data_IF_797235821955
#
_entry.id   IF_797235821955
#
_cell.length_a   1.000
_cell.length_b   1.000
_cell.length_c   1.000
_cell.angle_alpha   90.00
_cell.angle_beta   90.00
_cell.angle_gamma   90.00
#
_symmetry.space_group_name_H-M   'P 1'
#
loop_
_entity.id
_entity.type
_entity.pdbx_description
1 polymer ?
#
# COMPACT_ATOMS: atom_id res chain seq x y z
N UNK A 1 25.30 -18.04 14.46
CA UNK A 1 25.97 -20.18 13.33
C UNK A 1 26.78 -20.82 15.04
N UNK A 2 26.43 -21.74 14.73
CA UNK A 2 27.11 -22.70 16.03
C UNK A 2 27.21 -24.02 15.07
N UNK A 3 28.63 -24.33 15.01
CA UNK A 3 28.78 -25.64 14.52
C UNK A 3 28.60 -26.79 15.28
N UNK A 4 27.48 -27.77 14.89
CA UNK A 4 27.11 -28.95 15.62
C UNK A 4 27.19 -30.02 14.50
N UNK A 5 27.99 -31.11 15.41
CA UNK A 5 27.70 -32.48 15.01
C UNK A 5 27.09 -33.11 14.49
N UNK A 6 26.34 -33.33 13.31
CA UNK A 6 25.05 -34.21 13.02
C UNK A 6 25.80 -35.41 12.31
N UNK A 7 24.50 -36.61 12.48
CA UNK A 7 24.84 -38.13 11.74
C UNK A 7 24.70 -37.46 10.17
N UNK A 8 25.81 -38.33 9.38
CA UNK A 8 25.75 -38.46 8.12
C UNK A 8 24.64 -38.98 7.60
N UNK A 9 23.60 -38.42 6.67
CA UNK A 9 22.55 -39.31 6.30
C UNK A 9 22.48 -39.92 4.75
N UNK A 10 22.29 -40.69 4.47
CA UNK A 10 21.72 -41.42 2.77
C UNK A 10 20.98 -40.52 2.42
N UNK A 11 19.88 -40.63 1.05
CA UNK A 11 19.29 -40.26 -0.16
C UNK A 11 17.96 -40.38 0.57
N UNK A 12 18.09 -41.75 1.45
CA UNK A 12 17.03 -42.13 2.17
C UNK A 12 16.34 -41.70 3.63
N UNK A 13 17.26 -41.05 3.84
CA UNK A 13 17.72 -40.86 5.28
C UNK A 13 17.75 -41.59 6.03
N UNK A 14 18.66 -42.44 6.20
CA UNK A 14 19.40 -43.36 7.01
C UNK A 14 20.56 -42.94 7.10
N UNK A 15 21.26 -43.49 8.65
CA UNK A 15 22.40 -42.79 8.86
C UNK A 15 23.92 -43.57 8.43
N UNK A 16 24.20 -43.23 7.62
CA UNK A 16 25.80 -43.90 7.22
C UNK A 16 26.70 -44.32 8.43
N UNK A 17 27.17 -45.52 8.04
CA UNK A 17 27.68 -46.50 9.45
C UNK A 17 29.22 -46.30 8.61
N UNK A 18 30.46 -46.25 9.41
CA UNK A 18 31.46 -46.91 9.71
C UNK A 18 31.85 -48.08 9.28
N UNK A 19 32.98 -48.65 8.99
CA UNK A 19 33.09 -50.02 8.49
C UNK A 19 33.35 -50.75 10.21
N UNK A 20 32.91 -50.40 11.71
CA UNK A 20 33.10 -50.82 13.18
C UNK A 20 31.05 -50.19 13.52
N UNK A 21 30.60 -50.23 12.17
CA UNK A 21 29.01 -50.20 12.49
C UNK A 21 28.40 -48.57 13.34
N UNK A 22 29.43 -48.05 13.37
CA UNK A 22 29.29 -46.37 14.46
C UNK A 22 28.58 -45.39 13.04
N UNK A 23 27.59 -44.64 13.45
CA UNK A 23 27.21 -43.30 12.48
C UNK A 23 28.14 -42.31 12.28
N UNK A 24 28.50 -42.16 10.98
CA UNK A 24 29.84 -41.03 10.18
C UNK A 24 28.94 -39.90 11.07
N UNK A 25 29.39 -38.64 11.78
CA UNK A 25 29.28 -37.39 11.49
C UNK A 25 30.00 -36.37 10.50
N UNK A 26 29.46 -35.29 10.27
CA UNK A 26 29.83 -34.09 9.62
C UNK A 26 29.68 -33.21 10.78
N UNK A 27 30.33 -31.89 10.34
CA UNK A 27 30.20 -30.56 10.84
C UNK A 27 29.17 -29.92 10.51
N UNK A 28 27.55 -29.68 10.48
CA UNK A 28 27.34 -28.82 10.10
C UNK A 28 26.48 -27.15 10.90
N UNK A 29 26.95 -26.05 10.04
CA UNK A 29 26.66 -24.98 10.49
C UNK A 29 25.28 -24.74 10.87
N UNK A 30 24.37 -24.61 11.98
CA UNK A 30 23.15 -24.41 11.91
C UNK A 30 23.17 -23.25 12.75
N UNK A 31 21.90 -22.39 12.31
CA UNK A 31 21.27 -21.33 12.61
C UNK A 31 20.76 -21.55 14.06
N UNK A 32 20.99 -21.32 15.49
CA UNK A 32 20.07 -21.81 16.20
C UNK A 32 19.45 -20.15 16.73
N UNK A 33 18.34 -19.94 16.70
CA UNK A 33 18.14 -18.99 17.05
C UNK A 33 17.91 -18.65 18.85
N UNK A 34 18.52 -17.72 19.52
CA UNK A 34 19.19 -16.94 20.72
C UNK A 34 18.57 -15.16 21.19
N UNK A 35 17.87 -16.00 22.42
CA UNK A 35 16.98 -14.66 22.66
C UNK A 35 18.61 -14.49 23.80
N UNK A 36 18.52 -12.45 23.32
CA UNK A 36 19.26 -11.92 24.70
C UNK A 36 18.75 -10.97 25.28
N UNK A 37 18.72 -10.55 26.46
CA UNK A 37 18.14 -9.12 27.43
C UNK A 37 18.77 -8.20 26.97
N UNK A 38 18.03 -7.35 26.52
CA UNK A 38 18.74 -6.07 26.25
C UNK A 38 17.39 -5.15 27.07
N UNK A 39 18.45 -4.23 27.72
CA UNK A 39 17.60 -2.71 28.12
C UNK A 39 16.64 -1.90 26.91
N UNK A 40 15.90 -1.85 26.93
CA UNK A 40 14.71 -0.49 26.51
C UNK A 40 14.63 0.39 27.03
N UNK A 41 14.80 1.27 26.70
CA UNK A 41 14.45 2.27 27.44
C UNK A 41 13.58 3.55 26.22
N UNK A 42 12.42 4.05 27.00
CA UNK A 42 12.08 4.90 25.70
C UNK A 42 12.54 6.20 25.76
N UNK A 43 12.11 7.07 24.88
CA UNK A 43 12.67 8.71 24.58
C UNK A 43 13.14 9.34 25.55
N UNK A 44 11.71 9.50 26.56
CA UNK A 44 11.51 10.41 27.37
C UNK A 44 12.51 10.08 28.43
N UNK A 45 13.02 8.79 28.64
CA UNK A 45 14.16 8.31 29.74
C UNK A 45 15.39 8.21 29.10
N UNK A 46 15.47 9.16 28.15
CA UNK A 46 17.19 9.52 27.90
C UNK A 46 17.43 10.74 27.84
N UNK A 47 18.79 11.25 27.99
CA UNK A 47 18.96 12.69 27.88
C UNK A 47 19.89 12.62 26.62
N UNK A 48 20.39 13.94 26.36
CA UNK A 48 21.13 13.99 25.02
C UNK A 48 20.88 14.82 23.94
N UNK A 49 21.49 14.69 22.79
CA UNK A 49 20.96 15.59 21.39
C UNK A 49 19.66 14.75 20.78
N UNK A 50 18.63 16.11 20.83
CA UNK A 50 17.22 14.97 20.29
C UNK A 50 17.89 14.01 18.59
N UNK A 51 16.76 12.99 18.87
CA UNK A 51 17.22 12.22 17.68
C UNK A 51 16.85 13.16 16.76
N UNK A 52 18.16 12.22 15.55
CA UNK A 52 17.33 12.87 14.12
C UNK A 52 16.19 12.68 14.01
N UNK A 53 14.99 13.45 13.93
CA UNK A 53 13.77 13.69 13.52
C UNK A 53 14.08 12.62 12.13
N UNK A 54 13.26 11.50 11.95
CA UNK A 54 12.94 11.21 10.81
C UNK A 54 11.61 11.04 10.57
N UNK A 55 11.33 12.79 10.71
CA UNK A 55 10.00 13.67 10.45
C UNK A 55 9.79 13.61 9.16
N UNK A 56 9.25 12.10 8.26
CA UNK A 56 8.66 12.62 7.23
C UNK A 56 7.78 13.37 7.37
N UNK A 57 7.55 14.48 6.69
CA UNK A 57 6.73 15.50 6.78
C UNK A 57 5.56 15.15 6.29
N UNK A 58 4.30 15.57 6.98
CA UNK A 58 3.18 14.96 6.73
C UNK A 58 2.85 15.61 4.95
N UNK A 59 2.45 15.07 4.46
CA UNK A 59 1.93 15.51 2.62
C UNK A 59 0.98 16.31 2.88
N UNK A 60 1.11 17.48 2.69
CA UNK A 60 0.21 18.74 2.95
C UNK A 60 -0.37 19.26 1.24
N UNK A 61 -1.73 18.84 1.14
CA UNK A 61 -2.63 19.39 -0.28
C UNK A 61 -3.44 19.04 -0.92
N UNK A 62 -4.29 19.86 -1.53
CA UNK A 62 -5.76 19.21 -2.05
C UNK A 62 -5.15 18.59 -3.51
N UNK A 63 -6.30 17.57 -3.83
CA UNK A 63 -5.81 16.98 -5.04
C UNK A 63 -6.91 17.88 -5.85
N UNK A 64 -7.25 18.03 -7.03
CA UNK A 64 -8.14 17.67 -8.42
C UNK A 64 -8.66 16.92 -8.19
N UNK A 65 -9.71 16.91 -8.29
CA UNK A 65 -11.25 15.91 -8.45
C UNK A 65 -10.97 15.02 -7.32
N UNK A 66 -10.26 15.28 -6.10
CA UNK A 66 -10.42 14.30 -5.13
C UNK A 66 -11.32 13.07 -4.91
N UNK A 67 -12.57 13.63 -4.82
CA UNK A 67 -13.48 12.68 -4.48
C UNK A 67 -14.18 11.67 -5.88
N UNK A 68 -13.83 12.18 -7.12
CA UNK A 68 -13.44 10.85 -8.46
C UNK A 68 -12.19 9.98 -8.16
N UNK A 69 -10.99 10.54 -7.89
CA UNK A 69 -10.28 10.00 -7.61
C UNK A 69 -9.99 8.54 -6.27
N UNK A 70 -10.80 9.41 -5.61
CA UNK A 70 -10.93 8.36 -4.32
C UNK A 70 -11.77 7.35 -4.36
N UNK A 71 -12.75 7.69 -4.91
CA UNK A 71 -13.85 6.44 -6.02
C UNK A 71 -13.37 5.72 -6.51
N UNK A 72 -12.45 6.43 -7.59
CA UNK A 72 -11.62 5.46 -8.35
C UNK A 72 -10.69 4.35 -8.16
N UNK A 73 -9.82 4.42 -6.30
CA UNK A 73 -9.19 4.12 -5.51
C UNK A 73 -9.72 3.14 -4.80
N UNK A 74 -10.82 3.30 -4.45
CA UNK A 74 -12.45 2.58 -3.95
C UNK A 74 -12.36 0.94 -4.59
N UNK A 75 -13.30 1.68 -6.07
CA UNK A 75 -13.38 0.37 -7.46
C UNK A 75 -12.03 -0.12 -7.84
N UNK A 76 -10.73 -0.29 -7.81
CA UNK A 76 -9.81 -0.43 -8.01
C UNK A 76 -8.96 -1.47 -7.02
N UNK A 77 -9.42 -1.05 -5.95
CA UNK A 77 -9.19 -1.76 -4.42
C UNK A 77 -9.17 -3.25 -4.52
N UNK A 78 -8.97 -4.13 -4.13
CA UNK A 78 -9.19 -5.16 -4.20
C UNK A 78 -10.10 -5.93 -2.94
N UNK A 79 -10.29 -4.82 -1.48
CA UNK A 79 -10.60 -4.75 -0.42
C UNK A 79 -11.42 -4.04 -0.10
N UNK A 80 -12.31 -3.63 0.73
CA UNK A 80 -13.08 -2.43 0.87
C UNK A 80 -12.09 -1.21 1.88
N UNK A 81 -12.01 -0.21 1.86
CA UNK A 81 -11.35 1.03 2.23
C UNK A 81 -12.36 1.73 3.31
N UNK A 82 -12.18 1.71 4.47
CA UNK A 82 -12.39 2.37 5.33
C UNK A 82 -12.09 3.47 5.55
N UNK A 83 -12.85 4.52 6.52
CA UNK A 83 -11.83 5.62 7.62
C UNK A 83 -12.14 5.17 8.63
N UNK A 84 -10.92 5.58 10.41
CA UNK A 84 -11.10 5.29 11.49
C UNK A 84 -10.22 6.37 12.27
N UNK A 85 -10.47 6.27 13.38
CA UNK A 85 -9.48 7.13 14.32
C UNK A 85 -8.78 5.92 14.57
N UNK A 86 -7.25 5.92 13.78
CA UNK A 86 -6.17 4.99 14.55
C UNK A 86 -5.13 5.25 15.60
N UNK A 87 -5.42 5.01 16.50
CA UNK A 87 -4.64 4.84 17.78
C UNK A 87 -2.95 4.64 17.01
N UNK A 88 -2.04 5.13 17.96
CA UNK A 88 -0.60 5.26 18.01
C UNK A 88 0.04 6.12 16.43
N UNK A 89 -0.53 6.78 15.83
CA UNK A 89 -0.02 8.03 14.46
C UNK A 89 0.14 6.49 13.17
N UNK A 90 -0.45 5.49 13.36
CA UNK A 90 -0.36 5.23 11.99
C UNK A 90 -1.62 6.08 10.99
N UNK A 91 -0.55 6.03 9.60
CA UNK A 91 -1.57 6.54 8.46
C UNK A 91 -2.79 5.67 8.04
N UNK A 92 -2.62 4.67 7.68
CA UNK A 92 -3.51 3.53 7.57
C UNK A 92 -2.69 1.79 7.96
N UNK A 93 -3.64 1.27 7.64
CA UNK A 93 -2.66 -0.24 7.65
C UNK A 93 -4.25 -1.20 6.97
N UNK A 94 -3.39 -2.24 5.98
CA UNK A 94 -4.12 -3.51 4.95
C UNK A 94 -4.49 -4.35 6.79
N UNK A 95 -5.42 -4.49 6.85
CA UNK A 95 -6.26 -5.50 8.14
C UNK A 95 -6.28 -7.10 7.48
N UNK A 96 -5.07 -7.97 7.39
CA UNK A 96 -5.04 -9.48 6.80
C UNK A 96 -6.42 -10.16 7.48
N UNK A 97 -6.75 -10.19 8.62
CA UNK A 97 -7.76 -11.15 8.78
C UNK A 97 -9.19 -11.09 8.55
N UNK A 98 -9.50 -9.47 8.09
CA UNK A 98 -10.58 -8.86 8.44
C UNK A 98 -10.83 -8.73 6.74
N UNK A 99 -9.78 -8.71 5.99
CA UNK A 99 -9.39 -8.39 4.61
C UNK A 99 -10.24 -7.02 4.09
N UNK A 100 -9.44 -5.69 4.77
CA UNK A 100 -10.11 -4.85 4.74
C UNK A 100 -8.41 -3.59 4.86
N UNK A 101 -9.08 -2.29 4.50
CA UNK A 101 -7.64 -1.27 4.23
C UNK A 101 -8.62 -0.25 5.31
N UNK A 102 -7.68 -0.07 6.41
CA UNK A 102 -8.10 1.44 7.47
C UNK A 102 -7.37 2.47 6.95
N UNK A 103 -7.83 3.73 6.89
CA UNK A 103 -7.06 4.80 6.32
C UNK A 103 -7.77 5.85 7.72
N UNK A 104 -6.61 6.59 8.19
CA UNK A 104 -6.70 7.80 9.23
C UNK A 104 -7.16 9.22 9.02
N UNK A 105 -8.41 9.14 9.66
CA UNK A 105 -9.43 10.17 9.31
C UNK A 105 -8.71 11.83 9.69
N UNK A 106 -9.08 12.46 9.05
CA UNK A 106 -8.94 14.30 8.96
C UNK A 106 -7.63 14.40 8.10
N UNK A 107 -7.13 13.54 7.77
CA UNK A 107 -5.57 13.82 6.95
C UNK A 107 -5.78 14.91 5.86
N UNK A 108 -4.79 14.98 5.32
CA UNK A 108 -4.67 16.30 3.80
C UNK A 108 -5.43 15.29 3.05
N UNK A 109 -5.79 15.68 1.54
CA UNK A 109 -6.06 15.02 0.36
C UNK A 109 -4.80 14.08 -0.39
N UNK A 110 -3.74 14.74 -0.06
CA UNK A 110 -2.83 14.02 -1.19
C UNK A 110 -2.19 12.83 0.14
N UNK A 111 -2.27 13.30 1.36
CA UNK A 111 -1.51 11.75 2.59
C UNK A 111 -3.11 11.05 2.22
N UNK A 112 -3.81 10.83 2.50
CA UNK A 112 -4.86 10.28 1.98
C UNK A 112 -4.97 9.52 0.74
N UNK A 113 -4.93 9.85 -0.57
CA UNK A 113 -4.51 9.48 -1.53
C UNK A 113 -3.33 8.01 -1.72
N UNK A 114 -1.97 9.02 -0.67
CA UNK A 114 -1.07 8.28 -0.79
C UNK A 114 -1.26 7.23 0.16
N UNK A 115 -1.68 6.89 1.11
CA UNK A 115 -2.01 5.70 2.12
C UNK A 115 -2.85 5.16 1.39
N UNK A 116 -3.84 5.71 0.87
CA UNK A 116 -4.70 4.35 0.10
C UNK A 116 -4.12 3.65 -0.92
N UNK A 117 -3.69 4.11 -1.40
CA UNK A 117 -2.39 3.47 -2.74
C UNK A 117 -1.74 1.98 -2.28
N UNK A 118 -1.13 2.59 -1.27
CA UNK A 118 0.36 2.16 -0.41
C UNK A 118 -0.33 0.72 0.31
N UNK A 119 -2.03 1.25 0.96
CA UNK A 119 -2.34 0.01 1.91
C UNK A 119 -3.21 -0.71 0.57
N UNK A 120 -3.55 -0.51 -0.82
CA UNK A 120 -3.67 -1.39 -1.86
C UNK A 120 -2.58 -2.23 -2.28
N UNK A 121 -1.62 -1.86 -2.49
CA UNK A 121 -0.27 -2.32 -3.06
C UNK A 121 0.25 -3.38 -2.01
N UNK A 122 -0.05 -2.96 -0.43
CA UNK A 122 -0.32 -5.06 0.34
C UNK A 122 -1.35 -5.44 0.41
N UNK A 123 -2.41 -5.12 0.36
CA UNK A 123 -3.63 -6.30 -0.13
C UNK A 123 -3.37 -6.68 -1.69
N UNK A 124 -3.19 -5.81 -2.39
CA UNK A 124 -2.54 -6.53 -3.81
C UNK A 124 -1.29 -7.44 -3.47
N UNK A 125 -0.40 -7.09 -3.20
CA UNK A 125 1.21 -8.18 -3.10
C UNK A 125 1.30 -8.68 -2.26
N UNK A 126 0.50 -8.94 -0.99
CA UNK A 126 1.21 -9.08 0.55
C UNK A 126 0.02 -9.63 0.94
N UNK A 127 -1.26 -9.91 0.54
CA UNK A 127 -2.04 -10.71 1.35
C UNK A 127 -1.92 -11.95 1.44
N UNK A 128 -2.16 -12.72 2.59
CA UNK A 128 -2.35 -14.50 2.91
C UNK A 128 -3.24 -14.93 2.31
N UNK A 129 -2.58 -15.87 1.20
CA UNK A 129 -3.62 -16.87 0.84
C UNK A 129 -3.08 -17.95 1.85
N UNK A 130 -3.86 -18.62 2.62
CA UNK A 130 -3.53 -20.37 3.58
C UNK A 130 -3.38 -21.47 2.85
N UNK A 131 -3.98 -20.97 1.82
CA UNK A 131 -4.01 -22.05 0.64
C UNK A 131 -3.16 -21.91 -0.02
N UNK A 132 -1.98 -20.99 -0.45
CA UNK A 132 -0.85 -21.51 -1.11
C UNK A 132 0.64 -21.97 -0.40
N UNK A 133 0.81 -22.82 -1.20
CA UNK A 133 1.99 -23.01 -0.55
C UNK A 133 3.54 -22.77 -0.70
N UNK A 134 3.40 -21.11 -1.24
CA UNK A 134 4.26 -20.96 -1.45
C UNK A 134 4.83 -19.69 -0.82
N UNK A 135 3.17 -19.38 0.02
CA UNK A 135 3.70 -18.39 1.66
C UNK A 135 5.10 -18.37 2.35
N UNK A 136 5.76 -19.60 2.84
CA UNK A 136 7.11 -19.86 2.92
C UNK A 136 8.26 -18.90 2.61
N UNK A 137 8.09 -17.95 1.21
CA UNK A 137 8.83 -17.55 0.41
C UNK A 137 8.43 -15.80 0.55
N UNK A 138 7.47 -15.69 1.35
CA UNK A 138 7.08 -14.05 1.39
C UNK A 138 8.63 -13.28 1.91
N UNK A 139 8.25 -12.06 0.84
CA UNK A 139 9.56 -11.40 1.22
C UNK A 139 9.61 -10.66 2.91
N UNK A 140 10.41 -10.45 3.38
CA UNK A 140 10.47 -9.86 4.31
C UNK A 140 9.61 -8.48 5.06
N UNK A 141 9.77 -8.30 5.83
CA UNK A 141 8.87 -7.07 5.91
C UNK A 141 9.13 -6.06 5.79
N UNK A 142 10.67 -5.61 5.58
CA UNK A 142 11.27 -4.11 4.53
C UNK A 142 10.98 -4.49 3.35
N UNK A 143 11.46 -5.35 2.71
CA UNK A 143 10.72 -5.24 0.90
C UNK A 143 9.56 -5.52 0.92
N UNK A 144 8.68 -5.69 1.60
CA UNK A 144 7.30 -5.49 1.49
C UNK A 144 6.63 -4.05 1.74
N UNK A 145 7.47 -3.53 2.74
CA UNK A 145 6.78 -1.80 2.79
C UNK A 145 7.35 -1.46 1.80
N UNK A 146 9.09 -1.04 1.34
CA UNK A 146 9.55 -0.32 0.14
C UNK A 146 8.73 -1.36 -1.45
N UNK A 147 8.40 -2.30 -1.39
CA UNK A 147 7.70 -2.84 -2.75
C UNK A 147 6.07 -1.63 -2.40
N UNK A 148 5.36 -1.53 -1.71
CA UNK A 148 4.47 -0.84 -1.41
C UNK A 148 4.37 0.72 -1.78
N UNK A 149 5.20 0.76 -0.81
CA UNK A 149 6.13 2.66 -1.25
C UNK A 149 6.04 2.48 -2.18
N UNK A 150 7.18 1.97 -3.07
CA UNK A 150 7.24 2.19 -4.38
C UNK A 150 6.33 2.14 -5.37
N UNK A 151 5.40 1.53 -5.23
CA UNK A 151 4.00 1.58 -5.81
C UNK A 151 3.74 2.66 -5.93
N UNK A 152 3.54 3.13 -4.70
CA UNK A 152 2.43 4.43 -4.55
C UNK A 152 3.54 5.79 -4.89
N UNK A 153 4.61 5.64 -4.55
CA UNK A 153 5.23 6.86 -5.27
C UNK A 153 4.67 7.04 -6.50
N UNK A 154 5.12 5.67 -7.48
CA UNK A 154 4.99 5.33 -8.84
C UNK A 154 3.40 5.93 -9.45
N UNK A 155 3.05 5.44 -9.02
CA UNK A 155 1.13 5.81 -8.88
C UNK A 155 0.82 7.28 -8.81
N UNK A 156 1.47 7.53 -7.44
CA UNK A 156 1.33 9.11 -7.35
C UNK A 156 2.25 10.28 -8.55
N UNK A 157 3.08 9.89 -8.95
CA UNK A 157 3.76 10.12 -9.60
C UNK A 157 3.06 10.61 -11.06
N UNK A 158 2.59 9.28 -11.77
CA UNK A 158 1.88 9.17 -12.77
C UNK A 158 0.94 10.12 -13.14
N UNK A 159 0.31 11.04 -12.10
CA UNK A 159 -0.60 11.64 -11.46
C UNK A 159 -0.27 12.88 -11.30
N UNK A 160 0.86 13.35 -11.34
CA UNK A 160 1.56 14.62 -10.61
C UNK A 160 1.04 14.74 -9.19
N UNK A 161 0.76 13.97 -8.22
CA UNK A 161 0.93 14.10 -7.31
C UNK A 161 2.45 13.65 -6.33
N UNK A 162 3.23 14.75 -5.96
CA UNK A 162 4.47 14.48 -5.96
C UNK A 162 4.87 14.22 -4.12
N UNK A 163 4.90 13.04 -3.83
CA UNK A 163 5.41 12.28 -2.64
C UNK A 163 6.78 12.14 -2.34
N UNK A 164 7.62 12.79 -3.07
CA UNK A 164 9.49 12.54 -2.96
C UNK A 164 9.94 12.28 -1.59
N UNK A 165 9.85 13.50 -0.90
CA UNK A 165 10.14 13.59 -0.20
C UNK A 165 9.76 12.38 1.65
N UNK A 166 8.80 11.95 1.34
CA UNK A 166 8.12 10.91 2.02
C UNK A 166 8.76 9.29 1.54
N UNK A 167 8.87 9.23 -0.08
CA UNK A 167 9.34 8.19 -0.20
C UNK A 167 10.58 7.60 0.03
N UNK A 168 11.90 8.45 -0.77
CA UNK A 168 12.76 8.29 -0.86
C UNK A 168 13.52 7.45 0.41
N UNK A 169 13.18 8.17 1.55
CA UNK A 169 13.76 7.47 2.94
C UNK A 169 13.69 5.79 2.93
N UNK A 170 12.80 5.33 2.30
CA UNK A 170 12.67 4.14 2.21
C UNK A 170 13.13 3.08 1.37
N UNK A 171 13.22 3.89 -0.05
CA UNK A 171 14.16 3.10 -0.70
C UNK A 171 15.59 3.14 -0.54
N UNK A 172 16.11 4.47 -0.17
CA UNK A 172 17.07 4.41 -0.20
C UNK A 172 18.05 3.32 0.92
N UNK A 173 17.16 3.25 2.27
CA UNK A 173 17.69 2.21 3.24
C UNK A 173 17.64 0.81 3.00
N UNK A 174 16.72 0.87 2.26
CA UNK A 174 16.43 -1.00 1.42
C UNK A 174 17.64 -1.62 1.00
N UNK A 175 18.11 -0.97 -0.18
CA UNK A 175 19.01 -1.32 -1.71
C UNK A 175 20.39 -1.25 -0.61
N UNK A 176 20.83 -0.87 0.74
CA UNK A 176 22.04 -0.83 1.06
C UNK A 176 22.37 -2.74 1.07
N UNK A 177 22.96 -3.33 0.19
CA UNK A 177 23.72 -4.52 1.02
C UNK A 177 23.07 -5.44 0.46
N UNK A 178 21.89 -5.46 -0.33
CA UNK A 178 21.11 -6.17 -1.41
C UNK A 178 21.96 -6.79 -2.87
N UNK A 179 21.81 -8.14 -2.81
CA UNK A 179 22.12 -8.81 -4.51
C UNK A 179 21.20 -7.90 -5.03
N UNK A 180 21.82 -7.85 -6.68
CA UNK A 180 21.18 -7.22 -8.12
C UNK A 180 20.52 -8.46 -8.06
N UNK A 181 20.24 -9.15 -8.46
CA UNK A 181 18.91 -9.63 -8.64
C UNK A 181 17.56 -9.55 -8.24
N UNK A 182 18.02 -9.58 -6.88
CA UNK A 182 16.54 -9.35 -5.62
C UNK A 182 16.51 -8.05 -5.93
N UNK A 183 17.39 -7.17 -5.60
CA UNK A 183 16.93 -5.35 -6.65
C UNK A 183 15.99 -5.77 -7.81
N UNK A 184 16.34 -6.42 -8.90
CA UNK A 184 15.24 -6.38 -9.82
C UNK A 184 14.21 -7.71 -10.19
N UNK A 185 13.92 -8.35 -9.35
CA UNK A 185 12.86 -8.89 -8.80
C UNK A 185 12.07 -8.09 -8.17
N UNK A 186 12.43 -7.25 -6.98
CA UNK A 186 11.58 -6.08 -6.54
C UNK A 186 11.17 -4.97 -7.78
N UNK A 187 11.66 -4.57 -8.49
CA UNK A 187 11.70 -3.62 -9.55
C UNK A 187 10.45 -4.35 -10.31
N UNK A 188 10.68 -5.54 -10.89
CA UNK A 188 9.76 -5.93 -11.81
C UNK A 188 8.50 -6.11 -11.29
N UNK A 189 8.32 -6.56 -9.68
CA UNK A 189 7.27 -6.64 -9.19
C UNK A 189 6.01 -5.14 -8.84
N UNK A 190 7.01 -4.45 -8.42
CA UNK A 190 6.96 -2.83 -8.15
C UNK A 190 5.97 -2.30 -9.96
N UNK A 191 7.05 -2.11 -11.17
CA UNK A 191 6.54 -2.14 -12.35
C UNK A 191 5.58 -2.92 -12.85
N UNK A 192 5.15 -4.24 -12.41
CA UNK A 192 3.72 -4.85 -13.08
C UNK A 192 2.61 -4.41 -11.73
N UNK A 193 2.45 -4.27 -11.12
CA UNK A 193 1.74 -3.91 -9.56
C UNK A 193 1.04 -2.35 -9.78
N UNK A 194 2.17 -1.32 -10.40
CA UNK A 194 2.12 0.13 -10.47
C UNK A 194 1.42 -0.04 -11.88
N UNK A 195 1.93 -0.04 -12.72
CA UNK A 195 0.75 -0.47 -14.21
C UNK A 195 -0.36 -0.94 -14.01
N UNK A 196 -0.62 -1.69 -13.59
CA UNK A 196 -2.16 -2.47 -13.06
C UNK A 196 -3.03 -1.90 -12.52
N UNK A 197 -2.36 -1.15 -11.34
CA UNK A 197 -3.23 -0.16 -10.49
C UNK A 197 -3.58 1.60 -11.68
N UNK A 198 -2.47 1.96 -12.09
CA UNK A 198 -2.63 3.06 -12.94
C UNK A 198 -3.53 2.52 -14.49
N UNK A 199 -3.70 1.13 -14.97
CA UNK A 199 -4.58 0.81 -16.45
C UNK A 199 -5.94 1.42 -15.56
N UNK A 200 -6.42 0.46 -13.63
CA UNK A 200 -7.49 0.44 -13.73
C UNK A 200 -8.02 1.40 -13.07
N UNK A 201 -7.26 2.63 -12.53
CA UNK A 201 -7.19 3.92 -12.29
C UNK A 201 -7.93 4.86 -13.63
N UNK A 202 -7.21 4.56 -14.38
CA UNK A 202 -7.29 5.00 -15.65
C UNK A 202 -8.87 4.99 -16.44
N UNK A 203 -8.98 3.51 -16.64
CA UNK A 203 -10.59 2.67 -16.82
C UNK A 203 -11.69 4.12 -15.61
N UNK A 204 -11.63 3.49 -14.77
CA UNK A 204 -12.79 3.67 -13.63
C UNK A 204 -12.54 5.76 -13.39
N UNK A 205 -11.53 6.16 -14.14
CA UNK A 205 -11.76 7.87 -13.96
C UNK A 205 -12.56 7.74 -15.37
N UNK A 206 -11.80 7.15 -16.44
CA UNK A 206 -13.13 7.52 -17.80
C UNK A 206 -14.45 7.56 -17.64
N UNK A 207 -14.91 6.13 -16.63
CA UNK A 207 -16.24 6.24 -16.22
C UNK A 207 -16.95 6.78 -16.20
N UNK A 208 -16.42 7.10 -14.48
CA UNK A 208 -16.50 8.61 -13.72
C UNK A 208 -16.61 9.68 -14.67
N UNK A 209 -15.61 10.18 -15.32
CA UNK A 209 -16.02 11.40 -16.27
C UNK A 209 -17.20 11.57 -17.17
N UNK A 210 -17.38 10.38 -18.07
CA UNK A 210 -18.13 9.87 -18.96
C UNK A 210 -19.89 9.99 -18.22
N UNK A 211 -20.12 9.60 -16.32
CA UNK A 211 -20.86 10.08 -16.22
C UNK A 211 -21.68 11.18 -15.93
N UNK A 212 -20.32 11.52 -15.53
CA UNK A 212 -20.49 13.13 -15.09
C UNK A 212 -21.30 14.34 -16.18
N UNK A 213 -20.70 13.94 -17.49
CA UNK A 213 -20.70 15.06 -18.76
C UNK A 213 -22.06 14.20 -19.14
N UNK A 214 -22.49 12.80 -18.97
CA UNK A 214 -24.31 12.37 -19.09
C UNK A 214 -25.18 13.23 -17.97
N UNK A 215 -24.74 13.20 -16.97
CA UNK A 215 -25.67 13.78 -15.73
C UNK A 215 -25.95 15.20 -16.13
N UNK A 216 -24.55 15.99 -16.14
CA UNK A 216 -24.53 17.17 -16.75
C UNK A 216 -25.66 17.36 -18.27
N UNK A 217 -25.32 16.39 -19.22
CA UNK A 217 -26.04 16.74 -20.39
C UNK A 217 -27.85 16.41 -20.00
N UNK A 218 -28.43 15.66 -19.58
CA UNK A 218 -29.44 15.17 -18.75
C UNK A 218 -29.93 16.18 -17.94
N UNK A 219 -28.89 16.93 -16.67
CA UNK A 219 -29.79 18.35 -16.39
C UNK A 219 -30.09 19.47 -17.42
N UNK A 220 -29.51 20.08 -18.56
CA UNK A 220 -29.47 20.60 -18.99
C UNK A 220 -30.88 20.34 -20.47
N UNK A 221 -30.94 18.82 -20.51
CA UNK A 221 -32.42 18.64 -20.48
C UNK A 221 -33.31 19.25 -19.79
N UNK A 222 -33.54 19.66 -18.68
CA UNK A 222 -34.60 19.89 -17.90
C UNK A 222 -34.96 21.77 -18.14
N UNK A 223 -34.51 22.13 -19.21
CA UNK A 223 -35.18 23.97 -19.12
C UNK A 223 -36.94 23.75 -19.89
N UNK A 224 -37.40 24.00 -19.28
CA UNK A 224 -38.81 24.55 -19.32
C UNK A 224 -38.52 26.21 -19.63
N UNK A 225 -39.23 26.05 -21.37
CA UNK A 225 -39.73 27.28 -21.70
C UNK A 225 -41.04 27.50 -20.79
N UNK A 226 -41.27 28.33 -20.22
CA UNK A 226 -42.69 29.46 -19.31
C UNK A 226 -43.16 30.08 -20.27
N UNK A 227 -44.51 30.41 -20.81
CA UNK A 227 -45.68 30.96 -21.68
C UNK A 227 -45.43 32.42 -21.66
N UNK A 228 -44.49 33.08 -20.34
CA UNK A 228 -44.36 34.51 -20.24
C UNK A 228 -42.91 34.53 -20.69
N UNK A 229 -42.27 33.69 -21.44
CA UNK A 229 -40.91 34.13 -22.36
C UNK A 229 -40.05 33.68 -21.47
N UNK A 230 -39.99 33.35 -20.32
CA UNK A 230 -38.86 33.02 -19.58
C UNK A 230 -38.40 31.53 -19.21
N UNK A 231 -37.26 31.21 -19.80
CA UNK A 231 -36.76 29.70 -19.27
C UNK A 231 -36.56 29.27 -17.87
N UNK A 232 -37.66 28.23 -17.07
CA UNK A 232 -37.07 27.53 -16.11
C UNK A 232 -35.97 26.76 -15.92
N UNK A 233 -34.75 26.92 -15.59
CA UNK A 233 -33.73 25.62 -15.06
C UNK A 233 -33.88 24.57 -13.98
N UNK A 234 -33.98 23.70 -14.10
CA UNK A 234 -34.13 22.82 -12.85
C UNK A 234 -33.11 22.01 -12.78
N UNK A 235 -31.84 22.32 -12.08
CA UNK A 235 -30.80 20.95 -11.46
C UNK A 235 -31.14 20.44 -10.30
N UNK A 236 -30.66 18.80 -10.15
CA UNK A 236 -30.82 18.33 -9.40
C UNK A 236 -29.37 18.34 -8.76
N UNK A 237 -29.43 18.47 -7.04
CA UNK A 237 -28.36 18.98 -6.19
C UNK A 237 -28.35 17.71 -4.51
N UNK A 238 -27.10 17.39 -4.00
CA UNK A 238 -27.83 16.24 -3.01
C UNK A 238 -28.40 16.80 -2.07
N UNK A 239 -28.60 17.85 -1.94
CA UNK A 239 -30.18 18.54 -0.97
C UNK A 239 -31.69 18.37 -1.63
N UNK A 240 -31.63 18.21 -2.86
CA UNK A 240 -32.99 18.06 -3.31
C UNK A 240 -32.79 18.67 -5.16
N UNK A 241 -33.67 20.18 -5.25
CA UNK A 241 -33.64 20.53 -6.75
C UNK A 241 -33.32 22.14 -6.26
N UNK A 242 -32.15 22.58 -6.98
CA UNK A 242 -32.13 23.80 -7.25
C UNK A 242 -32.84 24.27 -8.85
N UNK A 243 -33.59 25.71 -9.06
CA UNK A 243 -34.24 25.99 -9.72
C UNK A 243 -33.49 27.45 -9.94
N UNK A 244 -33.14 27.84 -11.34
CA UNK A 244 -32.80 29.41 -11.79
C UNK A 244 -33.67 29.89 -12.86
N UNK A 245 -34.62 31.23 -13.01
CA UNK A 245 -35.35 31.41 -13.64
C UNK A 245 -34.59 32.44 -14.31
N UNK A 246 -34.54 32.73 -15.75
CA UNK A 246 -33.83 33.24 -16.75
C UNK A 246 -35.47 34.23 -17.34
N UNK A 247 -35.16 35.51 -17.79
CA UNK A 247 -36.06 36.18 -18.19
C UNK A 247 -35.52 37.16 -19.47
#
# INVERSE_FOLDING_TARGET
KVKQKMEKLDEQGKPILDKDGKPLTEEKTVQIPAFKVVSVFDVSQTEGEPLPSIAVDELSGSVQDYQDFFKALEQTSPVPIGFEDIEGGAHGYFHLLDNRIAIQEGMSQLQTIKTAIHEIAHAKLHAIDPDDPEQANRPDSRTREVQAESVAYTVCQHYGLDTSEYSFGYVAGWSSGRELAELKASLEIIRSAAHELISALDEHLAELRQQREADLSAAQETAFALDNGNTLFIQTCDSGYDYTLYG
#
